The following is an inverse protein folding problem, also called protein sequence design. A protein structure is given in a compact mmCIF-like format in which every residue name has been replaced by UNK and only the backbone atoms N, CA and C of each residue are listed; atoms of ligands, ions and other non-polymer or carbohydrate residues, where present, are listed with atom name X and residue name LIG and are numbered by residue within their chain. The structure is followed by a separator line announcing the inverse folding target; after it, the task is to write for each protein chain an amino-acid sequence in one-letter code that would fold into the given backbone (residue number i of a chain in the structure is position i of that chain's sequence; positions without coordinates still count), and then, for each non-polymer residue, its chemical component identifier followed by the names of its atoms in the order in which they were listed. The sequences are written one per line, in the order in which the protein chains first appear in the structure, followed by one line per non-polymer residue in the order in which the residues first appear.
data_IF_598230987319
#
_entry.id   IF_598230987319
#
_cell.length_a   1.000
_cell.length_b   1.000
_cell.length_c   1.000
_cell.angle_alpha   90.00
_cell.angle_beta   90.00
_cell.angle_gamma   90.00
#
_symmetry.space_group_name_H-M   'P 1'
#
loop_
_entity.id
_entity.type
_entity.pdbx_description
1 polymer ?
#
# COMPACT_ATOMS: atom_id res chain seq x y z
N UNK A 1 13.12 15.72 -6.15
CA UNK A 1 14.04 14.42 -7.02
C UNK A 1 13.54 13.17 -7.14
N UNK A 2 13.28 12.71 -8.76
CA UNK A 2 13.01 11.70 -9.53
C UNK A 2 13.65 10.59 -8.62
N UNK A 3 12.82 9.20 -8.79
CA UNK A 3 13.65 7.97 -8.04
C UNK A 3 13.76 7.03 -9.32
N UNK A 4 15.12 6.97 -9.14
CA UNK A 4 15.38 5.55 -10.32
C UNK A 4 16.00 4.19 -9.38
N UNK A 5 15.60 3.68 -10.26
CA UNK A 5 15.46 1.97 -9.67
C UNK A 5 16.33 1.40 -10.52
N UNK A 6 17.65 1.74 -10.77
CA UNK A 6 18.80 0.94 -11.37
C UNK A 6 19.85 0.61 -10.51
N UNK A 7 20.85 -0.50 -11.09
CA UNK A 7 21.84 -0.88 -9.91
C UNK A 7 23.17 -0.43 -10.09
N UNK A 8 23.63 0.71 -10.95
CA UNK A 8 24.60 1.45 -11.34
C UNK A 8 25.26 1.73 -10.47
N UNK A 9 24.45 2.55 -9.35
CA UNK A 9 24.88 3.28 -8.46
C UNK A 9 25.32 2.24 -7.15
N UNK A 10 24.54 1.18 -6.87
CA UNK A 10 25.25 -0.09 -5.79
C UNK A 10 26.24 -0.54 -6.27
N UNK A 11 26.88 -0.88 -4.99
CA UNK A 11 28.26 -1.82 -4.78
C UNK A 11 28.51 -2.88 -5.60
N UNK A 12 29.82 -3.64 -6.10
CA UNK A 12 29.31 -5.05 -6.37
C UNK A 12 29.66 -5.84 -5.36
N UNK A 13 28.81 -7.09 -5.35
CA UNK A 13 28.87 -8.29 -4.43
C UNK A 13 30.13 -8.18 -3.50
N UNK A 14 31.25 -7.92 -4.49
CA UNK A 14 32.31 -7.66 -3.57
C UNK A 14 33.03 -6.65 -3.00
N UNK A 15 31.72 -6.02 -2.35
CA UNK A 15 32.22 -4.62 -2.37
C UNK A 15 33.39 -3.48 -3.31
N UNK A 16 33.27 -3.81 -4.43
CA UNK A 16 34.13 -3.02 -5.49
C UNK A 16 33.01 -1.79 -5.77
N UNK A 17 33.59 -0.32 -6.02
CA UNK A 17 32.83 0.37 -6.64
C UNK A 17 32.76 0.43 -8.20
N UNK A 18 30.88 0.11 -8.32
CA UNK A 18 30.84 0.13 -9.84
C UNK A 18 30.63 1.69 -10.47
N UNK A 19 31.51 1.84 -11.72
CA UNK A 19 31.15 2.70 -12.70
C UNK A 19 30.34 2.81 -13.63
N UNK A 20 29.39 3.58 -13.56
CA UNK A 20 28.22 4.12 -14.52
C UNK A 20 28.97 4.51 -15.87
N UNK A 21 28.01 3.37 -16.94
CA UNK A 21 28.31 3.51 -18.11
C UNK A 21 27.58 3.78 -18.96
N UNK A 22 26.18 4.29 -18.22
CA UNK A 22 25.24 5.24 -19.30
C UNK A 22 24.62 5.89 -18.18
N UNK A 23 23.89 6.97 -18.61
CA UNK A 23 22.98 7.97 -18.14
C UNK A 23 21.18 7.05 -17.51
N UNK A 24 20.88 7.30 -16.61
CA UNK A 24 19.41 6.95 -16.13
C UNK A 24 18.73 6.94 -17.43
N UNK A 25 18.21 5.80 -17.90
CA UNK A 25 16.67 5.36 -18.51
C UNK A 25 14.94 5.32 -18.26
N UNK A 26 13.75 6.15 -19.18
CA UNK A 26 13.03 6.08 -18.64
C UNK A 26 12.23 4.82 -17.77
N UNK A 27 12.31 3.67 -18.53
CA UNK A 27 12.46 2.74 -18.05
C UNK A 27 12.34 2.19 -16.33
N UNK A 28 13.36 3.20 -16.00
CA UNK A 28 13.89 2.95 -14.81
C UNK A 28 13.34 3.95 -13.78
N UNK A 29 12.30 4.67 -13.91
CA UNK A 29 11.70 5.97 -13.46
C UNK A 29 10.79 4.84 -12.26
N UNK A 30 10.83 5.77 -10.92
CA UNK A 30 10.13 5.68 -10.22
C UNK A 30 9.01 6.37 -9.26
N UNK A 31 8.26 5.50 -8.85
CA UNK A 31 7.22 6.90 -8.22
C UNK A 31 7.68 6.72 -7.11
N UNK A 32 6.93 8.03 -6.19
CA UNK A 32 6.86 8.28 -5.02
C UNK A 32 5.84 7.26 -4.17
N UNK A 33 6.04 6.72 -2.80
CA UNK A 33 5.12 6.12 -2.25
C UNK A 33 3.71 6.70 -2.14
N UNK A 34 2.64 6.24 -2.24
CA UNK A 34 1.41 7.01 -1.33
C UNK A 34 1.30 6.26 -0.36
N UNK A 35 1.08 7.19 1.08
CA UNK A 35 0.31 6.72 2.22
C UNK A 35 -0.69 6.79 2.24
N UNK A 36 -1.68 5.79 1.82
CA UNK A 36 -2.86 5.75 2.31
C UNK A 36 -3.35 6.28 3.46
N UNK A 37 -4.10 7.23 3.96
CA UNK A 37 -4.78 7.57 5.39
C UNK A 37 -5.93 7.12 5.39
N UNK A 38 -6.71 7.32 6.18
CA UNK A 38 -7.70 6.87 7.09
C UNK A 38 -8.70 8.37 6.73
N UNK A 39 -9.94 8.67 5.48
CA UNK A 39 -11.05 9.95 5.34
C UNK A 39 -11.49 9.89 4.17
N UNK A 40 -11.87 10.74 3.63
CA UNK A 40 -12.53 10.70 2.35
C UNK A 40 -12.17 10.17 1.24
N UNK A 41 -13.45 9.48 0.74
CA UNK A 41 -12.60 8.57 -0.27
C UNK A 41 -12.14 9.29 -1.01
N UNK A 42 -10.71 9.27 -1.77
CA UNK A 42 -9.96 9.53 -2.98
C UNK A 42 -8.77 9.20 -3.57
N UNK A 43 -9.41 8.97 -4.84
CA UNK A 43 -8.35 8.49 -5.59
C UNK A 43 -7.51 8.92 -6.56
N UNK A 44 -6.32 9.07 -7.53
CA UNK A 44 -5.97 9.49 -8.39
C UNK A 44 -5.69 8.26 -9.34
N UNK A 45 -5.64 9.39 -10.53
CA UNK A 45 -5.65 8.53 -11.52
C UNK A 45 -4.24 8.50 -12.26
N UNK A 46 -3.46 7.67 -12.39
CA UNK A 46 -1.83 8.09 -12.91
C UNK A 46 -1.65 7.02 -14.23
N UNK A 47 -0.89 7.56 -15.34
CA UNK A 47 -0.74 7.19 -16.68
C UNK A 47 0.82 6.31 -16.36
N UNK A 48 0.69 5.11 -16.41
CA UNK A 48 2.04 4.30 -16.08
C UNK A 48 2.88 3.72 -17.96
N UNK A 49 3.69 3.24 -17.59
CA UNK A 49 4.29 2.51 -18.78
C UNK A 49 3.14 1.87 -20.14
N UNK A 50 3.51 1.90 -21.22
CA UNK A 50 2.96 1.53 -22.27
C UNK A 50 1.43 2.05 -22.36
N UNK A 51 1.22 3.06 -21.35
CA UNK A 51 -0.35 3.79 -21.72
C UNK A 51 -1.38 3.08 -20.39
N UNK A 52 -1.37 2.29 -20.26
CA UNK A 52 -2.08 1.60 -19.13
C UNK A 52 -2.20 2.62 -17.79
N UNK A 53 -3.35 2.60 -17.04
CA UNK A 53 -3.64 3.20 -16.06
C UNK A 53 -3.54 2.56 -14.34
N UNK A 54 -3.20 3.26 -13.64
CA UNK A 54 -2.69 3.06 -12.40
C UNK A 54 -3.89 3.83 -10.94
N UNK A 55 -4.87 2.92 -10.73
CA UNK A 55 -5.61 3.90 -9.50
C UNK A 55 -4.60 3.81 -7.93
N UNK A 56 -4.52 5.10 -7.74
CA UNK A 56 -3.77 5.17 -6.59
C UNK A 56 -4.96 5.57 -5.05
N UNK A 57 -5.35 5.02 -4.31
CA UNK A 57 -5.97 5.48 -3.37
C UNK A 57 -5.14 6.54 -1.78
N UNK A 58 -5.48 7.53 -1.96
CA UNK A 58 -4.80 8.47 -1.38
C UNK A 58 -5.50 8.31 0.47
N UNK A 59 -6.64 8.22 -0.12
CA UNK A 59 -7.46 7.89 1.40
C UNK A 59 -8.77 7.51 1.20
N UNK A 60 -9.03 6.19 2.22
CA UNK A 60 -10.33 5.76 2.58
C UNK A 60 -10.82 5.40 3.26
N UNK A 61 -11.94 5.31 3.57
CA UNK A 61 -12.92 5.14 4.84
C UNK A 61 -13.59 3.86 5.22
N UNK A 62 -13.89 3.57 3.68
CA UNK A 62 -14.43 1.76 3.58
C UNK A 62 -13.56 0.84 3.40
N UNK A 63 -13.73 -0.40 4.22
CA UNK A 63 -12.72 -1.13 3.58
C UNK A 63 -14.07 -2.57 3.37
N UNK A 64 -13.66 -3.31 2.51
CA UNK A 64 -13.89 -4.64 1.68
C UNK A 64 -13.74 -5.68 2.78
N UNK A 65 -14.53 -5.98 3.85
CA UNK A 65 -14.39 -7.34 4.76
C UNK A 65 -14.62 -8.56 4.66
N UNK A 66 -14.18 -9.13 4.09
CA UNK A 66 -14.35 -10.68 4.16
C UNK A 66 -14.42 -11.75 5.48
N UNK A 67 -15.05 -12.21 5.51
CA UNK A 67 -15.60 -13.40 6.45
C UNK A 67 -14.55 -14.49 6.19
N UNK A 68 -13.63 -15.12 6.45
CA UNK A 68 -13.40 -16.47 5.56
C UNK A 68 -14.37 -17.79 6.15
N UNK A 69 -15.18 -17.35 7.46
CA UNK A 69 -15.88 -18.69 7.75
C UNK A 69 -17.35 -18.51 7.50
N UNK A 70 -17.41 -17.68 7.45
CA UNK A 70 -19.04 -17.21 6.10
C UNK A 70 -19.19 -17.33 4.73
N UNK A 71 -17.99 -16.71 4.52
CA UNK A 71 -17.66 -16.50 2.78
C UNK A 71 -18.47 -15.53 2.43
N UNK A 72 -19.16 -14.61 3.51
CA UNK A 72 -19.19 -12.92 3.03
C UNK A 72 -18.37 -11.71 3.33
N UNK A 73 -18.89 -11.06 2.53
CA UNK A 73 -18.07 -10.08 1.96
C UNK A 73 -19.25 -8.59 2.52
N UNK A 74 -18.59 -7.63 3.62
CA UNK A 74 -19.12 -6.77 3.94
C UNK A 74 -18.64 -5.23 3.64
N UNK A 75 -19.29 -4.47 3.19
CA UNK A 75 -17.82 -3.34 2.93
C UNK A 75 -18.67 -2.34 4.64
N UNK A 76 -17.78 -2.15 5.54
CA UNK A 76 -17.45 -1.81 6.90
C UNK A 76 -16.81 -0.49 7.00
N UNK A 77 -16.80 0.58 7.35
CA UNK A 77 -15.95 1.78 8.31
C UNK A 77 -14.79 1.16 8.94
N UNK A 78 -13.91 1.74 8.55
CA UNK A 78 -12.52 1.70 9.46
C UNK A 78 -12.26 2.69 10.61
N UNK A 79 -12.19 2.35 11.79
CA UNK A 79 -12.18 3.09 12.89
C UNK A 79 -10.96 3.54 13.16
N UNK A 80 -10.05 2.76 13.14
CA UNK A 80 -8.18 2.74 13.61
C UNK A 80 -7.40 2.50 12.77
N UNK A 81 -6.44 2.30 12.79
CA UNK A 81 -5.24 1.45 12.72
C UNK A 81 -4.75 0.87 13.76
N UNK A 82 -4.71 -0.30 14.17
CA UNK A 82 -4.28 -0.97 15.63
C UNK A 82 -2.80 -1.09 14.79
N UNK A 83 -2.06 -2.18 14.32
CA UNK A 83 -0.78 -2.22 14.30
C UNK A 83 -0.38 -2.79 12.53
N UNK A 84 0.52 -2.23 12.47
CA UNK A 84 1.83 -2.20 11.18
C UNK A 84 2.63 -3.07 10.99
N UNK A 85 3.50 -4.15 10.65
CA UNK A 85 3.95 -4.92 11.04
C UNK A 85 5.31 -4.38 10.34
N UNK A 86 5.17 -3.65 9.35
CA UNK A 86 6.42 -2.94 8.55
C UNK A 86 6.92 -2.00 9.67
N UNK A 87 6.15 -1.04 9.97
CA UNK A 87 6.99 -0.08 11.04
C UNK A 87 5.58 0.77 12.00
N UNK A 88 5.78 1.13 12.74
CA UNK A 88 4.99 1.61 14.10
C UNK A 88 4.75 2.79 14.38
N UNK A 89 5.83 3.62 13.81
CA UNK A 89 5.52 4.90 12.55
C UNK A 89 4.02 5.02 11.82
N UNK A 90 3.98 4.08 11.08
CA UNK A 90 2.70 4.30 10.01
C UNK A 90 1.32 3.91 11.06
N UNK A 91 1.09 3.29 12.62
CA UNK A 91 0.27 3.19 13.49
C UNK A 91 0.04 4.14 13.84
N UNK A 92 0.76 5.16 13.90
CA UNK A 92 0.96 6.31 14.58
C UNK A 92 -0.30 7.45 13.54
N UNK A 93 0.57 7.66 12.52
CA UNK A 93 -0.18 8.33 11.18
C UNK A 93 -1.41 7.80 11.03
N UNK A 94 -2.00 6.25 11.03
CA UNK A 94 -3.04 6.06 10.16
C UNK A 94 -2.63 5.52 8.95
N UNK A 95 -1.63 5.08 8.62
CA UNK A 95 -1.33 4.82 7.52
C UNK A 95 -1.53 3.09 6.81
N UNK A 96 -2.43 3.15 5.80
CA UNK A 96 -2.87 1.58 5.37
C UNK A 96 -2.36 0.52 4.26
N UNK A 97 -1.49 0.51 4.71
CA UNK A 97 -0.47 -0.73 3.78
C UNK A 97 -1.42 -1.90 3.95
N UNK A 98 -0.32 -2.92 2.96
CA UNK A 98 -1.03 -4.27 3.20
C UNK A 98 -0.41 -5.03 4.15
N UNK A 99 -1.17 -5.77 4.85
CA UNK A 99 -0.65 -6.06 6.11
C UNK A 99 -1.35 -5.62 7.29
N UNK A 100 -1.49 -4.44 7.20
CA UNK A 100 -1.63 -3.49 8.37
C UNK A 100 -3.22 -4.22 8.87
N UNK A 101 -3.29 -4.22 10.49
CA UNK A 101 -4.17 -4.63 10.80
C UNK A 101 -5.19 -3.29 11.40
N UNK A 102 -6.15 -3.13 10.93
CA UNK A 102 -7.35 -2.35 11.01
C UNK A 102 -8.57 -3.13 11.93
N UNK A 103 -9.14 -1.70 13.43
CA UNK A 103 -10.19 -2.09 13.85
C UNK A 103 -11.39 -1.57 12.80
N UNK A 104 -12.48 -2.47 13.27
CA UNK A 104 -13.46 -2.61 11.72
C UNK A 104 -14.84 -2.48 13.12
N UNK A 105 -15.90 -1.83 12.96
CA UNK A 105 -16.99 -2.29 13.24
C UNK A 105 -17.35 -3.84 13.55
N UNK A 106 -17.18 -4.77 12.56
CA UNK A 106 -17.56 -6.41 12.88
C UNK A 106 -16.11 -6.95 13.54
N UNK A 107 -14.62 -6.48 13.75
CA UNK A 107 -13.81 -6.80 14.55
C UNK A 107 -12.67 -6.20 14.14
N UNK A 108 -11.52 -6.97 14.60
CA UNK A 108 -10.12 -7.36 13.47
C UNK A 108 -10.06 -7.77 12.62
N UNK A 109 -9.86 -6.85 11.24
CA UNK A 109 -9.45 -7.19 10.34
C UNK A 109 -8.09 -6.75 9.26
N UNK A 110 -7.15 -7.96 8.59
CA UNK A 110 -5.93 -7.23 8.13
C UNK A 110 -6.22 -7.31 6.56
N UNK A 111 -5.58 -6.12 6.09
CA UNK A 111 -5.99 -5.64 4.67
C UNK A 111 -4.26 -6.58 3.89
N UNK A 112 -5.46 -7.03 2.87
CA UNK A 112 -4.78 -7.85 1.94
C UNK A 112 -4.33 -7.21 0.74
N UNK A 113 -5.37 -5.94 0.05
CA UNK A 113 -4.48 -5.18 -1.14
C UNK A 113 -3.41 -4.67 -0.73
N UNK A 114 -2.73 -4.00 -2.01
CA UNK A 114 -2.04 -2.58 -1.93
C UNK A 114 -2.59 -1.52 -2.22
N UNK A 115 -3.25 -0.89 -1.27
CA UNK A 115 -4.19 0.39 -1.52
C UNK A 115 -3.42 1.62 -3.10
N UNK A 116 -2.10 1.52 -2.78
CA UNK A 116 -1.17 2.36 -3.96
C UNK A 116 -1.29 1.68 -5.15
N UNK A 117 -1.44 0.70 -5.38
CA UNK A 117 -1.76 -0.08 -6.63
C UNK A 117 -3.16 -0.28 -7.13
N UNK A 118 -3.72 -1.11 -6.26
CA UNK A 118 -4.62 -1.94 -6.69
C UNK A 118 -6.14 -0.71 -6.60
N UNK A 119 -5.93 0.44 -5.60
CA UNK A 119 -6.98 1.40 -6.05
C UNK A 119 -8.16 1.01 -4.80
N UNK A 120 -8.44 0.04 -4.40
CA UNK A 120 -9.16 -0.65 -3.47
C UNK A 120 -8.87 -0.84 -2.26
N UNK A 121 -9.29 -0.71 -1.06
CA UNK A 121 -9.14 -1.75 0.28
C UNK A 121 -10.19 -2.89 0.76
N UNK A 122 -9.58 -3.83 0.72
CA UNK A 122 -10.02 -5.30 0.97
C UNK A 122 -9.10 -5.73 1.98
N UNK A 123 -10.15 -6.30 3.27
CA UNK A 123 -9.14 -6.84 4.24
C UNK A 123 -10.01 -8.22 4.14
N UNK A 124 -9.18 -9.24 5.44
CA UNK A 124 -9.81 -10.29 5.85
C UNK A 124 -9.87 -10.22 7.19
N UNK A 125 -11.26 -10.27 7.92
CA UNK A 125 -11.54 -10.77 9.47
C UNK A 125 -10.25 -11.65 10.31
N UNK A 126 -9.92 -11.42 11.27
CA UNK A 126 -9.13 -12.03 12.17
C UNK A 126 -10.00 -12.82 13.24
N UNK A 127 -10.17 -11.62 14.03
CA UNK A 127 -11.53 -11.47 14.75
C UNK A 127 -12.12 -10.92 14.83
N UNK A 128 -13.56 -12.14 15.47
CA UNK A 128 -14.58 -11.20 15.61
C UNK A 128 -14.89 -10.48 16.44
N UNK A 129 -15.44 -9.19 16.62
CA UNK A 129 -16.18 -9.11 17.68
C UNK A 129 -17.16 -9.73 18.51
N UNK A 130 -17.03 -10.05 19.93
CA UNK A 130 -17.38 -11.05 20.65
C UNK A 130 -18.75 -10.11 21.31
#
# INVERSE_FOLDING_TARGET
MPIWHWDLHKRKPSGGKRKAYRGKRRYESGGYPTETRLGDPKRSVERVMSGDIKVKLLSDRFVNLADPSTGKTVKTEILRVVRNQSNVDYDRRGVLTKGAIVATHLGLARITSRPGQDGVLNAILIESAK
#
